data_IF_906048631373
#
_entry.id   IF_906048631373
#
_cell.length_a   1.000
_cell.length_b   1.000
_cell.length_c   1.000
_cell.angle_alpha   90.00
_cell.angle_beta   90.00
_cell.angle_gamma   90.00
#
_symmetry.space_group_name_H-M   'P 1'
#
loop_
_entity.id
_entity.type
_entity.pdbx_description
1 polymer ?
#
# COMPACT_ATOMS: atom_id res chain seq x y z
N UNK A 1 -18.42 -9.21 6.14
CA UNK A 1 -17.79 -9.70 5.31
C UNK A 1 -16.57 -8.55 5.42
N UNK A 2 -16.50 -7.15 4.92
CA UNK A 2 -15.17 -6.35 4.98
C UNK A 2 -14.29 -7.12 6.02
N UNK A 3 -14.79 -7.17 7.35
CA UNK A 3 -14.19 -7.27 8.36
C UNK A 3 -12.98 -8.72 8.81
N UNK A 4 -13.68 -9.39 7.52
CA UNK A 4 -12.94 -10.93 7.63
C UNK A 4 -11.38 -10.50 6.44
N UNK A 5 -11.84 -9.98 5.83
CA UNK A 5 -10.77 -9.02 4.83
C UNK A 5 -9.65 -8.36 5.31
N UNK A 6 -9.90 -7.15 6.22
CA UNK A 6 -9.14 -6.39 6.83
C UNK A 6 -8.25 -7.22 8.19
N UNK A 7 -9.08 -8.22 8.66
CA UNK A 7 -8.12 -9.56 9.54
C UNK A 7 -6.99 -9.87 8.99
N UNK A 8 -6.09 -9.11 9.36
CA UNK A 8 -4.14 -9.56 8.89
C UNK A 8 -3.74 -10.24 9.78
N UNK A 9 -2.84 -10.90 8.64
CA UNK A 9 -1.48 -11.86 9.91
C UNK A 9 -0.14 -10.51 9.63
N UNK A 10 1.23 -10.80 10.47
CA UNK A 10 2.10 -9.97 10.33
C UNK A 10 2.47 -10.54 9.21
N UNK A 11 3.69 -9.81 8.59
CA UNK A 11 4.62 -10.31 7.10
C UNK A 11 5.81 -10.44 7.39
N UNK A 12 6.28 -9.57 8.67
CA UNK A 12 8.03 -9.72 8.61
C UNK A 12 8.44 -8.76 7.45
N UNK A 13 7.74 -8.69 6.47
CA UNK A 13 8.10 -7.27 5.59
C UNK A 13 7.61 -5.99 5.85
N UNK A 14 9.15 -5.24 5.43
CA UNK A 14 8.98 -3.20 5.01
C UNK A 14 7.92 -2.82 4.46
N UNK A 15 7.44 -2.12 4.82
CA UNK A 15 6.08 -1.49 3.95
C UNK A 15 5.05 -2.59 3.64
N UNK A 16 4.76 -3.56 4.63
CA UNK A 16 3.68 -4.51 4.68
C UNK A 16 3.56 -4.65 5.88
N UNK A 17 2.68 -4.04 6.98
CA UNK A 17 2.93 -4.47 8.62
C UNK A 17 1.96 -5.69 8.51
N UNK A 18 0.58 -5.52 8.10
CA UNK A 18 -0.25 -6.94 7.74
C UNK A 18 -0.84 -7.56 6.35
N UNK A 19 -0.94 -8.54 6.37
CA UNK A 19 -1.46 -8.91 5.32
C UNK A 19 -2.93 -9.42 5.54
N UNK A 20 -4.03 -9.21 4.63
CA UNK A 20 -4.99 -10.09 4.95
C UNK A 20 -5.51 -10.61 3.78
N UNK A 21 -6.97 -10.76 3.59
CA UNK A 21 -7.80 -11.13 2.60
C UNK A 21 -7.44 -10.75 0.99
N UNK A 22 -6.29 -10.63 0.31
CA UNK A 22 -5.57 -10.24 -0.74
C UNK A 22 -5.37 -8.83 -0.66
N UNK A 23 -5.45 -8.02 0.42
CA UNK A 23 -4.85 -6.45 0.52
C UNK A 23 -4.39 -6.47 2.09
N UNK A 24 -3.36 -5.62 2.34
CA UNK A 24 -2.54 -5.06 3.08
C UNK A 24 -2.89 -3.60 3.74
N UNK A 25 -2.03 -3.62 4.95
CA UNK A 25 -2.15 -2.40 5.14
C UNK A 25 -0.19 -1.56 5.47
N UNK A 26 -0.46 -0.74 4.85
CA UNK A 26 1.06 0.11 5.26
C UNK A 26 0.22 0.66 6.37
N UNK A 27 1.42 1.11 7.03
CA UNK A 27 0.91 2.16 8.53
C UNK A 27 2.24 3.09 8.25
N UNK A 28 1.61 4.39 8.42
CA UNK A 28 2.30 5.60 8.01
C UNK A 28 3.26 5.91 9.18
N UNK A 29 4.89 6.61 9.68
CA UNK A 29 4.69 7.01 11.14
C UNK A 29 3.82 8.21 11.84
N UNK A 30 2.90 8.36 11.29
CA UNK A 30 1.72 9.05 11.58
C UNK A 30 0.64 8.80 12.16
N UNK A 31 0.91 7.13 12.39
CA UNK A 31 -0.31 6.42 12.37
C UNK A 31 -1.43 5.83 11.51
N UNK A 32 -1.25 6.70 10.02
CA UNK A 32 -2.34 6.26 9.58
C UNK A 32 -2.06 5.14 8.69
N UNK A 33 -3.40 4.85 8.97
CA UNK A 33 -3.28 2.93 8.09
C UNK A 33 -3.87 3.20 6.74
N UNK A 34 -2.85 2.79 5.85
CA UNK A 34 -3.38 2.87 4.19
C UNK A 34 -3.65 1.47 4.10
N UNK A 35 -5.19 0.65 2.95
CA UNK A 35 -5.17 0.21 2.99
C UNK A 35 -5.28 -0.40 1.11
N UNK A 36 -4.17 -1.41 1.17
CA UNK A 36 -4.30 -1.52 -0.75
C UNK A 36 -3.30 -2.77 -1.10
N UNK A 37 -3.32 -2.29 -2.54
CA UNK A 37 -2.25 -3.65 -2.78
C UNK A 37 -0.90 -2.73 -3.90
N UNK A 38 -0.17 -3.40 -3.88
CA UNK A 38 0.90 -2.98 -5.24
C UNK A 38 1.16 -4.39 -5.89
N UNK A 39 0.96 -4.01 -7.21
CA UNK A 39 1.03 -4.82 -8.34
C UNK A 39 2.46 -4.58 -9.27
N UNK A 40 2.76 -5.39 -9.78
CA UNK A 40 4.42 -5.44 -10.78
C UNK A 40 3.69 -6.31 -11.72
N UNK A 41 3.72 -6.08 -13.26
CA UNK A 41 4.08 -6.88 -14.15
C UNK A 41 5.02 -6.29 -15.37
N UNK A 42 5.47 -6.83 -16.39
CA UNK A 42 6.12 -6.55 -17.18
C UNK A 42 5.47 -5.45 -18.03
N UNK A 43 7.00 -3.85 -17.57
CA UNK A 43 6.41 -2.59 -18.08
C UNK A 43 5.73 -2.03 -17.20
N UNK A 44 5.35 -2.60 -16.03
CA UNK A 44 4.18 -1.37 -15.21
C UNK A 44 4.76 -1.89 -13.70
N UNK A 45 4.45 -1.15 -12.70
CA UNK A 45 4.00 -0.99 -11.27
C UNK A 45 3.13 0.06 -10.77
N UNK A 46 2.65 -0.47 -10.49
CA UNK A 46 1.45 0.23 -9.67
C UNK A 46 0.97 0.21 -8.03
N UNK A 47 0.50 1.22 -7.35
CA UNK A 47 -0.21 0.81 -6.41
C UNK A 47 -1.76 1.59 -5.92
N UNK A 48 -2.63 0.88 -5.32
CA UNK A 48 -4.19 1.10 -5.38
C UNK A 48 -3.96 1.22 -3.88
N UNK A 49 -4.49 2.11 -3.26
CA UNK A 49 -4.94 2.49 -1.89
C UNK A 49 -5.66 3.14 -1.51
N UNK A 50 -6.19 3.43 0.22
CA UNK A 50 -6.86 4.42 1.29
C UNK A 50 -6.89 4.26 2.62
N UNK A 51 -7.98 4.98 2.69
CA UNK A 51 -8.03 5.59 4.32
C UNK A 51 -9.22 4.61 4.08
N UNK A 52 -9.59 3.55 5.60
CA UNK A 52 -10.72 3.23 5.55
C UNK A 52 -12.18 3.73 5.34
N UNK A 53 -13.27 3.19 5.03
CA UNK A 53 -14.15 3.78 4.29
C UNK A 53 -14.23 4.73 3.30
N UNK A 54 -13.11 4.64 2.64
CA UNK A 54 -13.04 4.57 1.12
C UNK A 54 -13.31 6.54 0.48
N UNK A 55 -13.19 7.72 1.83
CA UNK A 55 -12.94 8.71 1.03
C UNK A 55 -11.56 9.24 0.66
N UNK A 56 -10.88 8.84 1.00
CA UNK A 56 -9.59 9.18 0.23
C UNK A 56 -8.77 8.13 0.05
N UNK A 57 -8.52 7.93 -1.48
CA UNK A 57 -8.12 6.87 -1.89
C UNK A 57 -6.72 7.41 -3.21
N UNK A 58 -5.85 6.63 -3.67
CA UNK A 58 -4.75 6.88 -4.17
C UNK A 58 -4.81 6.18 -5.18
N UNK A 59 -3.95 6.26 -6.89
CA UNK A 59 -3.88 5.10 -7.41
C UNK A 59 -2.48 6.13 -8.48
N UNK A 60 -1.06 5.16 -8.33
CA UNK A 60 -0.42 5.22 -8.90
C UNK A 60 0.52 4.31 -9.39
N UNK A 61 0.80 4.87 -10.82
CA UNK A 61 1.41 3.79 -12.21
C UNK A 61 2.70 4.52 -12.77
N UNK A 62 3.51 3.52 -13.23
CA UNK A 62 4.88 3.89 -13.46
C UNK A 62 4.93 2.78 -14.69
N UNK A 63 5.11 3.52 -15.71
CA UNK A 63 5.75 2.10 -17.33
C UNK A 63 6.95 2.05 -17.21
N UNK A 64 7.42 1.15 -16.24
CA UNK A 64 8.76 0.18 -15.94
C UNK A 64 8.07 -0.45 -15.00
N UNK A 65 8.64 -1.72 -15.13
CA UNK A 65 9.03 -2.94 -14.37
C UNK A 65 10.44 -2.89 -13.83
N UNK A 66 11.06 -1.72 -12.97
CA UNK A 66 12.33 -1.50 -12.74
C UNK A 66 12.63 -1.81 -11.07
N UNK A 67 13.54 -2.25 -10.75
CA UNK A 67 13.75 -2.24 -9.48
C UNK A 67 14.25 -0.85 -9.08
N UNK A 68 13.53 -0.14 -8.35
CA UNK A 68 13.63 0.69 -7.25
C UNK A 68 15.13 0.22 -6.11
N UNK A 69 15.92 1.19 -6.05
CA UNK A 69 16.52 0.80 -4.86
C UNK A 69 15.81 0.48 -3.28
N UNK A 70 14.90 1.18 -3.44
CA UNK A 70 13.71 0.92 -2.16
C UNK A 70 13.08 -0.31 -2.12
N UNK A 71 13.31 -0.99 -0.90
CA UNK A 71 11.69 -2.07 -1.00
C UNK A 71 10.51 -1.89 -0.77
N UNK A 72 10.00 -0.35 -0.76
CA UNK A 72 9.17 -0.11 -0.91
C UNK A 72 9.09 1.25 -2.08
N UNK A 73 8.79 1.64 -3.74
CA UNK A 73 8.99 2.46 -4.29
C UNK A 73 7.73 3.92 -4.42
N UNK A 74 6.86 3.72 -3.50
CA UNK A 74 5.89 4.55 -3.25
C UNK A 74 5.81 4.71 -2.06
N UNK A 75 6.53 4.79 -0.75
CA UNK A 75 6.77 4.96 0.52
C UNK A 75 6.68 6.53 0.87
N UNK A 76 7.20 7.69 -0.21
CA UNK A 76 7.44 9.11 -0.18
C UNK A 76 6.09 9.61 -0.53
N UNK A 77 5.68 9.18 -1.69
CA UNK A 77 4.17 9.53 -2.42
C UNK A 77 3.26 9.29 -0.92
N UNK A 78 3.07 7.52 -0.58
CA UNK A 78 1.76 8.31 0.43
C UNK A 78 2.63 8.93 1.56
N UNK A 79 3.56 8.74 1.89
CA UNK A 79 4.03 10.11 2.91
C UNK A 79 3.03 11.46 2.65
N UNK A 80 3.43 12.06 1.31
CA UNK A 80 2.99 13.50 0.86
C UNK A 80 1.44 13.30 0.93
N UNK A 81 0.83 12.24 0.90
CA UNK A 81 -0.59 12.37 0.47
C UNK A 81 -1.30 12.10 1.62
N UNK A 82 -0.58 11.46 2.28
CA UNK A 82 -1.68 10.36 3.68
C UNK A 82 -1.63 10.98 5.25
N UNK A 83 -0.19 12.08 5.45
CA UNK A 83 0.29 12.72 6.82
C UNK A 83 -0.46 13.86 7.14
N UNK A 84 -1.14 14.38 6.08
CA UNK A 84 -2.11 15.41 6.30
C UNK A 84 -3.17 15.16 6.96
#
# INVERSE_FOLDING_TARGET
QLKQMLTTVPTGKEGIDGYGLGIYETKLPSGVSIWGHTGGILGFTTFVGGKLGGKHTLVVNWNSLGRTSSPNPFKNILLAEFSK
#
